data_IF_321942499359
#
_entry.id   IF_321942499359
#
_cell.length_a   1.000
_cell.length_b   1.000
_cell.length_c   1.000
_cell.angle_alpha   90.00
_cell.angle_beta   90.00
_cell.angle_gamma   90.00
#
_symmetry.space_group_name_H-M   'P 1'
#
loop_
_entity.id
_entity.type
_entity.pdbx_description
1 polymer ?
#
# COMPACT_ATOMS: atom_id res chain seq x y z
N UNK A 1 -9.46 -9.69 -17.15
CA UNK A 1 -8.47 -8.78 -15.67
C UNK A 1 -8.60 -7.97 -15.64
N UNK A 2 -9.34 -6.99 -14.65
CA UNK A 2 -9.73 -6.03 -14.81
C UNK A 2 -7.90 -5.23 -14.56
N UNK A 3 -7.69 -4.24 -15.30
CA UNK A 3 -6.12 -3.47 -15.12
C UNK A 3 -6.84 -2.40 -13.68
N UNK A 4 -6.35 -2.37 -12.82
CA UNK A 4 -6.68 -1.71 -11.73
C UNK A 4 -5.58 -0.44 -12.29
N UNK A 5 -5.68 0.83 -12.49
CA UNK A 5 -5.01 1.60 -12.29
C UNK A 5 -4.43 2.03 -10.87
N UNK A 6 -2.60 2.65 -11.41
CA UNK A 6 -1.65 1.91 -10.16
C UNK A 6 -1.66 3.44 -9.76
N UNK A 7 -2.14 3.80 -8.48
CA UNK A 7 -2.13 5.06 -7.79
C UNK A 7 -1.24 5.55 -7.37
N UNK A 8 -0.25 6.86 -7.37
CA UNK A 8 0.75 7.21 -6.68
C UNK A 8 -0.28 8.27 -5.68
N UNK A 9 0.11 7.84 -4.38
CA UNK A 9 -0.85 9.02 -3.13
C UNK A 9 -0.09 9.88 -2.94
N UNK A 10 -0.93 11.07 -3.27
CA UNK A 10 -0.46 12.75 -3.12
C UNK A 10 0.31 13.35 -1.30
N UNK A 11 0.49 14.17 -0.82
CA UNK A 11 0.56 13.95 0.60
C UNK A 11 -0.76 14.26 0.85
N UNK A 12 -0.70 13.52 2.11
CA UNK A 12 -1.77 13.64 2.96
C UNK A 12 -3.37 12.75 2.32
N UNK A 13 -2.80 11.97 1.27
CA UNK A 13 -4.09 10.88 1.26
C UNK A 13 -3.49 9.30 1.65
N UNK A 14 -4.36 8.68 1.83
CA UNK A 14 -4.04 7.12 2.47
C UNK A 14 -5.11 6.12 1.72
N UNK A 15 -4.50 4.92 1.75
CA UNK A 15 -4.92 4.02 0.96
C UNK A 15 -5.02 3.14 2.61
N UNK A 16 -6.37 3.00 2.48
CA UNK A 16 -6.74 1.71 3.77
C UNK A 16 -7.84 0.78 3.24
N UNK A 17 -7.73 -0.26 3.98
CA UNK A 17 -8.08 -1.79 3.41
C UNK A 17 -7.28 -2.80 3.78
N UNK A 18 -8.39 -4.08 3.25
CA UNK A 18 -6.92 -5.41 3.56
C UNK A 18 -6.03 -5.64 2.84
N UNK A 19 -4.63 -5.56 3.04
CA UNK A 19 -3.97 -5.82 2.19
C UNK A 19 -4.10 -7.34 1.67
N UNK A 20 -4.03 -7.31 0.17
CA UNK A 20 -4.31 -8.44 -0.22
C UNK A 20 -3.04 -8.74 -1.07
N UNK A 21 -2.50 -7.65 -1.90
CA UNK A 21 -1.30 -8.17 -2.65
C UNK A 21 -0.08 -7.13 -2.49
N UNK A 22 0.89 -8.33 -2.71
CA UNK A 22 2.44 -6.83 -2.83
C UNK A 22 3.10 -7.89 -4.52
N UNK A 23 3.35 -7.45 -5.00
CA UNK A 23 4.14 -7.42 -6.20
C UNK A 23 5.50 -6.09 -6.37
N UNK A 24 6.39 -6.71 -7.62
CA UNK A 24 7.07 -5.76 -7.48
C UNK A 24 7.40 -5.12 -8.73
N UNK A 25 7.17 -3.80 -9.57
CA UNK A 25 6.93 -3.29 -10.71
C UNK A 25 7.76 -2.53 -11.02
N UNK A 26 8.69 -2.49 -11.95
CA UNK A 26 9.84 -1.48 -12.31
C UNK A 26 10.70 -0.94 -11.22
N UNK A 27 10.49 -2.06 -10.40
CA UNK A 27 11.67 -1.09 -9.07
C UNK A 27 11.01 -0.68 -8.13
N UNK A 28 9.04 -0.44 -8.50
CA UNK A 28 8.50 -0.08 -7.26
C UNK A 28 7.47 -1.18 -6.57
N UNK A 29 7.55 -0.79 -5.25
CA UNK A 29 6.61 -2.11 -4.44
C UNK A 29 5.24 -1.65 -5.30
N UNK A 30 4.38 -2.42 -5.18
CA UNK A 30 2.95 -2.43 -5.79
C UNK A 30 1.72 -2.71 -5.07
N UNK A 31 0.92 -2.65 -4.16
CA UNK A 31 0.17 -3.15 -3.39
C UNK A 31 -1.33 -2.91 -3.53
N UNK A 32 -2.04 -4.14 -2.87
CA UNK A 32 -3.13 -3.87 -3.17
C UNK A 32 -3.73 -4.02 -1.77
N UNK A 33 -4.59 -2.84 -1.62
CA UNK A 33 -4.96 -2.43 -0.28
C UNK A 33 -6.60 -1.74 -0.49
N UNK A 34 -7.12 -2.78 -0.20
CA UNK A 34 -8.84 -3.30 -0.46
C UNK A 34 -8.99 -2.53 -1.59
N UNK A 35 -9.77 -1.73 -2.05
CA UNK A 35 -10.41 -1.38 -3.79
C UNK A 35 -9.09 -0.44 -4.81
N UNK A 36 -8.17 -0.30 -4.05
CA UNK A 36 -6.93 0.89 -4.19
C UNK A 36 -5.67 -0.59 -4.70
N UNK A 37 -5.05 0.03 -5.85
CA UNK A 37 -3.74 -0.74 -5.94
C UNK A 37 -2.81 0.98 -6.24
N UNK A 38 -1.54 0.77 -4.83
CA UNK A 38 -1.06 1.90 -4.46
C UNK A 38 0.81 1.56 -5.05
N UNK A 39 1.36 2.74 -5.18
CA UNK A 39 2.29 2.57 -5.64
C UNK A 39 3.38 2.89 -4.63
N UNK A 40 4.22 2.52 -3.45
CA UNK A 40 4.68 2.12 -2.76
C UNK A 40 6.57 2.55 -2.76
N UNK A 41 7.33 2.82 -1.69
CA UNK A 41 8.76 2.65 -1.68
C UNK A 41 8.93 1.38 -1.23
N UNK A 42 10.24 0.68 -1.61
CA UNK A 42 10.11 -0.58 -1.53
C UNK A 42 10.67 -1.11 -0.10
N UNK A 43 11.45 -0.01 0.34
CA UNK A 43 11.10 -0.28 2.08
C UNK A 43 10.25 -0.62 2.60
N UNK A 44 9.13 -0.61 2.66
CA UNK A 44 7.79 -1.03 3.01
C UNK A 44 7.35 -2.60 3.22
N UNK A 45 8.20 -2.90 2.03
CA UNK A 45 7.96 -4.62 1.66
C UNK A 45 8.25 -5.24 2.28
N UNK A 46 9.04 -5.49 3.37
CA UNK A 46 9.19 -6.20 4.71
C UNK A 46 8.53 -6.21 5.64
N UNK A 47 7.69 -5.00 6.20
CA UNK A 47 6.97 -4.18 6.78
C UNK A 47 5.63 -5.16 6.36
N UNK A 48 4.94 -4.74 5.59
CA UNK A 48 3.68 -5.47 4.39
C UNK A 48 3.64 -6.58 4.13
N UNK A 49 4.82 -7.30 3.62
CA UNK A 49 4.68 -8.75 3.66
C UNK A 49 4.28 -9.39 4.92
N UNK A 50 4.30 -9.35 5.86
CA UNK A 50 4.21 -9.51 7.80
C UNK A 50 2.22 -9.00 7.55
N UNK A 51 2.00 -8.51 6.98
CA UNK A 51 0.57 -8.27 7.18
C UNK A 51 -0.21 -8.38 6.30
N UNK A 52 -0.32 -9.48 5.24
CA UNK A 52 -0.79 -10.20 4.02
C UNK A 52 -2.40 -10.48 4.79
N UNK A 53 -3.64 -10.08 4.67
CA UNK A 53 -5.06 -10.12 4.85
C UNK A 53 -5.09 -9.87 6.08
N UNK A 54 -4.48 -8.56 6.62
CA UNK A 54 -4.64 -7.59 7.66
C UNK A 54 -5.23 -6.07 7.01
N UNK A 55 -6.12 -5.92 7.87
CA UNK A 55 -6.38 -4.21 7.41
C UNK A 55 -5.66 -3.29 7.76
N UNK A 56 -4.65 -2.39 6.88
CA UNK A 56 -3.71 -2.01 7.24
C UNK A 56 -4.30 -0.23 6.52
N UNK A 57 -3.76 0.61 7.52
CA UNK A 57 -3.45 2.25 6.33
C UNK A 57 -2.33 2.83 6.21
N UNK A 58 -2.13 2.83 5.19
CA UNK A 58 -1.23 3.91 4.55
C UNK A 58 -1.43 4.93 3.82
N UNK A 59 -0.75 6.05 5.20
CA UNK A 59 -0.43 7.79 4.84
C UNK A 59 0.49 8.14 3.97
N UNK A 60 0.30 8.70 3.28
CA UNK A 60 1.80 9.49 2.21
C UNK A 60 1.50 10.58 3.22
N UNK A 61 2.42 11.34 3.60
CA UNK A 61 2.84 12.42 4.60
C UNK A 61 3.92 13.55 3.61
N UNK A 62 4.10 14.63 4.17
CA UNK A 62 5.18 15.58 2.98
C UNK A 62 6.78 14.67 2.54
N UNK A 63 6.53 14.14 3.58
CA UNK A 63 8.16 13.50 3.21
C UNK A 63 8.26 11.86 3.66
N UNK A 64 7.49 11.13 4.04
CA UNK A 64 7.23 9.79 3.98
C UNK A 64 6.11 9.02 4.20
N UNK A 65 6.32 7.70 4.03
CA UNK A 65 5.04 6.71 3.88
C UNK A 65 4.43 6.95 6.11
N UNK A 66 3.30 6.61 6.36
CA UNK A 66 2.84 5.73 7.66
C UNK A 66 2.23 4.97 7.38
N UNK A 67 2.80 3.72 8.05
CA UNK A 67 1.59 2.56 7.84
C UNK A 67 1.19 2.48 9.35
N UNK A 68 0.16 2.14 9.24
CA UNK A 68 -1.01 1.34 10.78
C UNK A 68 -1.62 0.43 10.27
N UNK A 69 -1.30 -0.36 11.81
CA UNK A 69 -2.35 -2.18 11.22
C UNK A 69 -3.41 -2.06 11.73
N UNK A 70 -4.36 -1.87 11.39
CA UNK A 70 -5.73 -1.32 12.24
C UNK A 70 -6.48 -2.83 12.52
N UNK A 71 -6.74 -3.26 13.27
CA UNK A 71 -7.12 -4.34 14.21
C UNK A 71 -8.88 -3.86 14.18
N UNK A 72 -9.50 -5.62 13.70
CA UNK A 72 -10.69 -5.38 14.05
C UNK A 72 -11.41 -6.05 15.01
#
# INVERSE_FOLDING_TARGET
MTVLEIHRLQPWEEARGPLQELQEQDGCLVARIGPAVVALPDELREKLQGLMGKTVGILRTDFDYRLMVLED
#
